data_IF_377432947836
#
_entry.id   IF_377432947836
#
_cell.length_a   1.000
_cell.length_b   1.000
_cell.length_c   1.000
_cell.angle_alpha   90.00
_cell.angle_beta   90.00
_cell.angle_gamma   90.00
#
_symmetry.space_group_name_H-M   'P 1'
#
loop_
_entity.id
_entity.type
_entity.pdbx_description
1 polymer ?
#
# COMPACT_ATOMS: atom_id res chain seq x y z
N UNK A 1 -25.16 8.40 -8.72
CA UNK A 1 -24.66 7.78 -9.21
C UNK A 1 -24.98 6.49 -10.39
N UNK A 2 -24.48 6.23 -11.78
CA UNK A 2 -24.90 5.69 -12.41
C UNK A 2 -24.45 3.89 -12.50
N UNK A 3 -25.44 3.15 -12.47
CA UNK A 3 -25.04 1.45 -12.20
C UNK A 3 -23.90 0.84 -13.18
N UNK A 4 -23.23 2.02 -13.71
CA UNK A 4 -21.71 1.83 -14.50
C UNK A 4 -20.50 2.23 -13.72
N UNK A 5 -20.91 3.29 -13.08
CA UNK A 5 -20.06 3.61 -11.86
C UNK A 5 -19.83 2.60 -11.32
N UNK A 6 -20.75 2.38 -10.46
CA UNK A 6 -21.12 1.29 -9.36
C UNK A 6 -20.95 0.31 -9.12
N UNK A 7 -20.80 -0.33 -10.36
CA UNK A 7 -20.02 -1.83 -11.00
C UNK A 7 -18.60 -0.94 -10.84
N UNK A 8 -17.98 -0.51 -12.03
CA UNK A 8 -16.50 -0.23 -11.77
C UNK A 8 -16.27 0.06 -10.60
N UNK A 9 -16.58 0.87 -9.20
CA UNK A 9 -16.58 0.70 -8.25
C UNK A 9 -16.00 -0.47 -7.19
N UNK A 10 -17.12 -1.34 -7.71
CA UNK A 10 -17.21 -2.72 -7.02
C UNK A 10 -15.89 -3.44 -7.29
N UNK A 11 -16.06 -3.63 -8.48
CA UNK A 11 -14.47 -4.33 -9.25
C UNK A 11 -13.64 -3.27 -8.73
N UNK A 12 -12.72 -1.87 -8.92
CA UNK A 12 -11.54 -1.58 -7.85
C UNK A 12 -11.63 -2.04 -6.24
N UNK A 13 -12.65 -2.52 -5.87
CA UNK A 13 -12.91 -2.33 -4.62
C UNK A 13 -12.29 -3.95 -4.10
N UNK A 14 -12.90 -4.76 -5.16
CA UNK A 14 -12.31 -6.39 -5.07
C UNK A 14 -11.28 -6.05 -5.35
N UNK A 15 -10.08 -5.56 -6.17
CA UNK A 15 -9.05 -5.55 -6.78
C UNK A 15 -8.37 -5.34 -5.51
N UNK A 16 -8.44 -3.95 -4.69
CA UNK A 16 -7.67 -3.59 -3.81
C UNK A 16 -7.91 -4.67 -2.76
N UNK A 17 -9.03 -5.15 -2.44
CA UNK A 17 -9.05 -5.93 -1.36
C UNK A 17 -8.21 -7.44 -1.68
N UNK A 18 -8.21 -7.83 -2.60
CA UNK A 18 -7.19 -8.88 -3.24
C UNK A 18 -5.64 -8.74 -3.31
N UNK A 19 -5.47 -7.65 -3.69
CA UNK A 19 -3.89 -6.79 -3.64
C UNK A 19 -3.02 -7.05 -1.83
N UNK A 20 -4.60 -6.52 -1.18
CA UNK A 20 -4.14 -6.38 0.09
C UNK A 20 -4.11 -7.51 0.64
N UNK A 21 -5.15 -8.94 0.87
CA UNK A 21 -4.85 -9.94 1.14
C UNK A 21 -3.20 -10.49 0.44
N UNK A 22 -3.19 -10.71 -0.45
CA UNK A 22 -2.39 -11.08 -1.52
C UNK A 22 -0.50 -10.33 -0.90
N UNK A 23 -0.68 -8.75 -0.65
CA UNK A 23 0.52 -8.17 0.18
C UNK A 23 0.72 -8.67 1.76
N UNK A 24 -0.08 -9.06 2.20
CA UNK A 24 -0.19 -9.90 3.54
C UNK A 24 0.55 -10.80 3.59
N UNK A 25 -0.16 -11.68 2.72
CA UNK A 25 0.30 -13.31 2.43
C UNK A 25 1.97 -12.91 1.98
N UNK A 26 2.68 -12.44 1.17
CA UNK A 26 3.32 -11.98 1.16
C UNK A 26 4.43 -11.90 1.95
N UNK A 27 3.90 -10.20 2.49
CA UNK A 27 5.13 -9.84 3.73
C UNK A 27 4.84 -10.44 5.21
N UNK A 28 4.23 -11.22 5.39
CA UNK A 28 4.28 -12.13 5.99
C UNK A 28 5.10 -13.54 6.20
N UNK A 29 5.15 -14.35 5.33
CA UNK A 29 5.84 -15.14 5.42
C UNK A 29 7.27 -14.47 4.65
N UNK A 30 7.99 -13.40 3.98
CA UNK A 30 8.36 -13.25 3.98
C UNK A 30 9.14 -12.53 5.01
N UNK A 31 8.53 -12.52 6.08
CA UNK A 31 9.27 -11.60 7.09
C UNK A 31 9.82 -12.82 8.32
N UNK A 32 9.14 -14.38 8.27
CA UNK A 32 9.31 -15.41 8.90
C UNK A 32 11.01 -15.88 7.99
N UNK A 33 10.92 -15.42 6.69
CA UNK A 33 12.24 -16.32 5.98
C UNK A 33 13.04 -15.25 6.27
N UNK A 34 13.23 -13.62 6.53
CA UNK A 34 13.97 -12.72 7.24
C UNK A 34 14.38 -12.96 8.84
N UNK A 35 13.10 -13.58 9.39
CA UNK A 35 13.62 -13.76 11.09
C UNK A 35 14.80 -14.95 11.06
N UNK A 36 14.14 -15.80 10.67
CA UNK A 36 15.23 -17.22 10.22
C UNK A 36 16.20 -17.12 9.75
N UNK A 37 16.50 -16.12 8.18
CA UNK A 37 17.85 -16.07 7.49
C UNK A 37 18.79 -15.11 8.62
N UNK A 38 18.30 -14.29 9.74
CA UNK A 38 18.81 -13.13 10.21
C UNK A 38 19.53 -14.02 11.98
N UNK A 39 19.00 -15.18 11.81
CA UNK A 39 19.43 -16.02 13.04
C UNK A 39 18.16 -15.68 14.50
N UNK A 40 17.29 -14.99 14.22
CA UNK A 40 16.13 -14.52 15.06
C UNK A 40 15.50 -15.71 15.56
N UNK A 41 15.23 -16.26 15.07
CA UNK A 41 14.41 -17.58 14.86
C UNK A 41 15.09 -19.30 14.58
N UNK A 42 15.18 -20.01 15.15
CA UNK A 42 15.97 -21.53 14.75
C UNK A 42 15.16 -22.22 13.59
N UNK A 43 13.88 -22.12 12.87
CA UNK A 43 12.85 -22.13 12.44
C UNK A 43 11.95 -21.03 11.12
N UNK A 44 11.90 -21.49 10.14
CA UNK A 44 11.46 -20.69 9.42
C UNK A 44 9.73 -21.19 9.68
N UNK A 45 9.12 -20.11 9.69
CA UNK A 45 7.27 -20.86 9.89
C UNK A 45 6.49 -20.23 8.64
N UNK A 46 7.28 -19.66 7.56
CA UNK A 46 6.89 -19.44 6.12
C UNK A 46 6.26 -20.73 5.46
N UNK A 47 4.63 -20.01 5.09
CA UNK A 47 4.41 -21.36 4.25
C UNK A 47 5.02 -22.00 3.11
N UNK A 48 4.73 -23.47 3.21
CA UNK A 48 6.19 -24.38 2.34
C UNK A 48 6.16 -23.94 0.72
N UNK A 49 4.80 -23.40 -0.34
CA UNK A 49 5.21 -22.63 -1.32
C UNK A 49 6.35 -21.43 -1.27
N UNK A 50 6.29 -21.01 -0.17
CA UNK A 50 7.09 -19.14 0.03
C UNK A 50 8.54 -19.97 0.33
N UNK A 51 8.85 -20.34 1.37
CA UNK A 51 9.54 -21.35 1.65
C UNK A 51 10.54 -21.82 0.80
N UNK A 52 9.70 -22.61 -0.22
CA UNK A 52 10.88 -23.57 -1.20
C UNK A 52 11.50 -23.00 -2.01
N UNK A 53 10.60 -21.37 -2.68
CA UNK A 53 10.98 -20.52 -3.76
C UNK A 53 12.10 -19.53 -3.06
N UNK A 54 12.15 -19.60 -1.88
CA UNK A 54 13.06 -18.20 -1.04
C UNK A 54 14.08 -19.11 -0.41
N UNK A 55 14.27 -20.58 -0.43
CA UNK A 55 15.37 -21.73 0.26
C UNK A 55 16.91 -20.84 -0.24
N UNK A 56 17.35 -21.06 0.67
CA UNK A 56 19.07 -21.02 0.26
C UNK A 56 19.36 -19.30 -0.37
N UNK A 57 18.08 -18.17 -0.56
CA UNK A 57 18.13 -16.96 -0.73
C UNK A 57 18.82 -16.21 0.86
N UNK A 58 20.25 -15.47 0.93
CA UNK A 58 20.96 -14.58 1.87
C UNK A 58 19.69 -13.84 2.52
N UNK A 59 20.15 -13.34 3.51
CA UNK A 59 19.66 -11.66 3.96
C UNK A 59 19.72 -11.04 3.43
N UNK A 60 20.14 -10.25 2.53
CA UNK A 60 20.42 -9.42 1.94
C UNK A 60 19.71 -9.65 0.23
N UNK A 61 19.24 -11.00 0.04
CA UNK A 61 18.36 -10.63 -1.25
C UNK A 61 16.93 -10.82 -0.56
N UNK A 62 16.72 -11.41 0.57
CA UNK A 62 15.18 -11.25 1.10
C UNK A 62 14.81 -9.95 1.48
N UNK A 63 16.02 -8.94 2.34
CA UNK A 63 15.65 -7.50 2.49
C UNK A 63 14.91 -6.80 0.95
N UNK A 64 15.81 -6.80 -0.36
CA UNK A 64 15.64 -6.47 -1.82
C UNK A 64 14.71 -6.65 -2.00
N UNK A 65 14.18 -8.20 -1.77
CA UNK A 65 12.58 -8.32 -2.29
C UNK A 65 11.69 -7.78 -1.23
N UNK A 66 11.84 -8.03 -0.02
CA UNK A 66 10.65 -6.98 0.87
C UNK A 66 10.59 -5.22 0.55
N UNK A 67 11.56 -4.44 -0.05
CA UNK A 67 11.54 -3.36 -0.51
C UNK A 67 10.72 -3.65 -1.85
N UNK A 68 11.72 -4.16 -2.99
CA UNK A 68 10.96 -4.10 -4.48
C UNK A 68 9.18 -4.57 -4.17
N UNK A 69 8.67 -5.49 -3.19
CA UNK A 69 6.96 -6.10 -3.29
C UNK A 69 6.53 -4.36 -2.97
N UNK A 70 7.27 -4.04 -1.68
CA UNK A 70 6.89 -2.77 -0.69
C UNK A 70 6.44 -1.67 -2.00
N UNK A 71 7.17 -1.69 -2.89
CA UNK A 71 7.13 -0.32 -3.96
C UNK A 71 6.42 -0.91 -4.93
N UNK A 72 6.66 -2.59 -5.45
CA UNK A 72 5.13 -2.64 -6.14
C UNK A 72 4.01 -2.63 -5.76
N UNK A 73 3.67 -3.20 -4.49
CA UNK A 73 2.24 -2.59 -3.49
C UNK A 73 1.67 -1.80 -3.69
N UNK A 74 2.86 -0.28 -3.87
CA UNK A 74 2.24 1.06 -3.38
C UNK A 74 1.82 1.51 -4.67
N UNK A 75 2.69 0.91 -5.53
CA UNK A 75 2.30 1.43 -7.03
C UNK A 75 0.80 0.87 -7.53
N UNK A 76 0.96 -0.47 -7.34
CA UNK A 76 -0.42 -1.42 -7.52
C UNK A 76 -1.77 -0.48 -6.71
N UNK A 77 -1.49 -0.37 -5.58
CA UNK A 77 -2.41 0.45 -4.59
C UNK A 77 -2.90 1.89 -5.21
N UNK A 78 -1.40 2.53 -5.42
CA UNK A 78 -2.01 3.92 -6.10
C UNK A 78 -2.33 4.14 -6.99
N UNK A 79 -2.11 3.32 -8.51
CA UNK A 79 -2.82 2.87 -9.47
C UNK A 79 -4.56 3.10 -9.29
N UNK A 80 -4.87 2.04 -8.56
CA UNK A 80 -6.50 1.77 -7.80
C UNK A 80 -6.93 2.68 -7.82
N UNK A 81 -6.32 3.52 -6.34
CA UNK A 81 -6.58 4.91 -5.87
C UNK A 81 -7.01 5.69 -6.90
N UNK A 82 -5.94 5.89 -8.01
CA UNK A 82 -6.30 6.96 -9.03
C UNK A 82 -7.35 6.27 -9.99
N UNK A 83 -7.81 5.33 -10.26
CA UNK A 83 -8.52 4.74 -10.93
C UNK A 83 -9.82 5.33 -10.00
N UNK A 84 -10.18 5.02 -8.82
CA UNK A 84 -11.07 5.14 -8.21
C UNK A 84 -11.29 6.95 -8.10
N UNK A 85 -10.68 7.72 -8.23
CA UNK A 85 -10.29 8.92 -7.73
C UNK A 85 -11.47 9.88 -9.18
N UNK A 86 -10.77 9.18 -10.17
CA UNK A 86 -11.01 9.36 -12.08
C UNK A 86 -12.49 8.26 -11.60
N UNK A 87 -12.92 7.24 -11.69
CA UNK A 87 -14.62 6.92 -11.55
C UNK A 87 -15.49 7.64 -10.56
N UNK A 88 -14.72 8.58 -9.67
CA UNK A 88 -15.60 9.40 -8.16
C UNK A 88 -15.63 11.11 -9.42
N UNK A 89 -14.62 11.57 -8.98
CA UNK A 89 -14.26 12.79 -9.40
C UNK A 89 -13.96 13.49 -10.50
N UNK A 90 -13.83 12.45 -11.34
CA UNK A 90 -13.61 12.93 -13.03
C UNK A 90 -11.57 13.24 -12.85
N UNK A 91 -11.40 13.96 -13.40
CA UNK A 91 -9.57 14.65 -13.13
C UNK A 91 -9.39 15.25 -12.67
N UNK A 92 -10.32 15.63 -11.52
CA UNK A 92 -10.61 16.99 -10.72
C UNK A 92 -9.32 16.78 -9.49
N UNK A 93 -8.89 15.09 -9.33
CA UNK A 93 -8.05 14.82 -8.46
C UNK A 93 -6.79 14.02 -8.64
N UNK A 94 -6.50 14.27 -9.98
CA UNK A 94 -5.58 12.95 -10.91
C UNK A 94 -3.91 13.52 -10.16
N UNK A 95 -3.71 14.98 -10.42
CA UNK A 95 -2.75 15.72 -9.54
C UNK A 95 -2.82 15.56 -7.89
N UNK A 96 -3.29 15.51 -7.43
CA UNK A 96 -3.42 15.87 -5.77
C UNK A 96 -3.02 14.23 -5.40
N UNK A 97 -3.70 12.80 -6.46
CA UNK A 97 -3.46 11.72 -5.59
C UNK A 97 -2.00 11.19 -6.03
N UNK A 98 -1.72 11.77 -7.44
CA UNK A 98 -0.22 11.40 -7.07
C UNK A 98 1.09 12.32 -7.04
N UNK A 99 0.62 13.53 -6.33
CA UNK A 99 1.56 14.21 -5.61
C UNK A 99 1.51 13.53 -4.12
N UNK A 100 0.54 13.18 -3.60
CA UNK A 100 0.02 12.89 -2.27
C UNK A 100 0.98 11.61 -2.10
N UNK A 101 0.77 10.47 -3.11
CA UNK A 101 1.63 8.84 -3.47
C UNK A 101 3.06 9.79 -3.21
N UNK A 102 3.43 10.49 -4.29
CA UNK A 102 4.84 10.89 -4.34
C UNK A 102 5.18 11.17 -2.51
N UNK A 103 4.90 12.62 -2.20
CA UNK A 103 5.18 13.13 -0.83
C UNK A 103 5.19 11.97 -0.09
N UNK A 104 4.15 11.36 0.07
CA UNK A 104 4.19 10.69 1.04
C UNK A 104 5.04 9.37 1.17
N UNK A 105 5.37 8.92 -0.10
CA UNK A 105 6.46 7.97 -0.71
C UNK A 105 7.88 8.80 -0.33
N UNK A 106 8.35 10.38 -0.27
CA UNK A 106 9.47 10.24 -0.22
C UNK A 106 9.49 10.81 1.35
N UNK A 107 8.77 11.04 1.93
CA UNK A 107 8.98 11.85 3.58
C UNK A 107 9.27 10.36 4.09
N UNK A 108 8.50 8.90 3.88
CA UNK A 108 8.88 7.49 4.08
C UNK A 108 10.36 7.52 3.93
N UNK A 109 10.54 7.53 2.50
CA UNK A 109 11.90 7.32 2.28
C UNK A 109 12.85 8.34 3.09
N UNK A 110 12.64 9.75 3.21
CA UNK A 110 13.49 10.34 3.68
C UNK A 110 13.62 10.03 5.40
N UNK A 111 12.36 9.38 6.04
CA UNK A 111 12.32 8.77 7.41
C UNK A 111 13.19 7.44 7.82
N UNK A 112 13.26 6.71 6.49
CA UNK A 112 13.99 5.59 6.72
C UNK A 112 15.78 5.75 6.80
N UNK A 113 15.96 6.94 5.85
CA UNK A 113 17.14 7.35 5.90
C UNK A 113 17.93 8.45 6.91
N UNK A 114 16.88 8.77 7.35
CA UNK A 114 17.26 9.53 8.65
C UNK A 114 17.01 8.58 10.07
N UNK A 115 16.61 7.33 9.82
CA UNK A 115 16.66 6.41 10.91
C UNK A 115 18.24 5.90 10.92
N UNK A 116 18.95 6.11 10.07
CA UNK A 116 20.81 5.67 10.92
C UNK A 116 21.00 6.46 11.54
N UNK A 117 20.39 7.96 11.73
CA UNK A 117 20.40 9.20 12.91
C UNK A 117 19.73 9.17 14.29
N UNK A 118 18.78 9.07 13.92
CA UNK A 118 17.06 9.31 14.86
C UNK A 118 16.82 7.75 14.72
N UNK A 119 16.74 6.57 15.21
CA UNK A 119 16.61 5.77 15.72
C UNK A 119 14.83 5.36 15.95
N UNK A 120 14.44 6.57 16.83
CA UNK A 120 12.87 6.33 16.71
C UNK A 120 11.64 6.76 15.18
N UNK A 121 12.17 7.52 14.21
CA UNK A 121 11.70 7.78 13.26
C UNK A 121 11.61 6.39 11.83
N UNK A 122 12.33 5.33 12.14
CA UNK A 122 12.37 4.10 11.45
C UNK A 122 11.06 3.56 11.64
N UNK A 123 9.97 3.25 12.76
CA UNK A 123 8.84 2.99 12.78
C UNK A 123 7.77 3.73 12.11
N UNK A 124 7.81 4.94 12.24
CA UNK A 124 7.75 6.35 11.35
C UNK A 124 7.53 6.39 9.90
N UNK A 125 8.63 6.06 9.12
CA UNK A 125 8.98 5.69 7.68
C UNK A 125 8.43 4.66 6.97
N UNK A 126 8.55 3.17 8.36
CA UNK A 126 7.55 2.43 7.73
C UNK A 126 6.12 2.09 7.43
N UNK A 127 5.40 2.92 8.96
CA UNK A 127 4.18 3.17 8.81
C UNK A 127 3.29 3.77 8.08
N UNK A 128 3.99 5.10 7.22
CA UNK A 128 3.76 5.74 6.02
C UNK A 128 3.36 4.92 4.88
N UNK A 129 4.97 4.28 4.73
CA UNK A 129 4.90 3.37 3.36
C UNK A 129 3.80 2.60 4.13
N UNK A 130 3.12 1.47 4.63
CA UNK A 130 2.49 1.16 4.54
C UNK A 130 1.07 1.76 4.41
N UNK A 131 1.09 2.62 4.89
CA UNK A 131 -0.33 3.47 4.78
C UNK A 131 -0.48 3.50 2.71
N UNK A 132 0.69 3.66 1.88
CA UNK A 132 0.45 3.61 0.26
C UNK A 132 0.37 2.44 0.27
N UNK A 133 0.10 1.24 0.84
CA UNK A 133 0.19 -0.32 0.34
C UNK A 133 -1.24 -1.22 0.86
N UNK A 134 -1.98 -0.08 1.75
CA UNK A 134 -3.33 -0.73 2.06
C UNK A 134 -4.10 0.14 1.71
N UNK A 135 -5.77 -0.35 1.59
CA UNK A 135 -6.50 0.57 0.70
C UNK A 135 -7.42 1.86 1.03
N UNK A 136 -6.80 1.92 2.74
CA UNK A 136 -7.19 3.03 3.19
C UNK A 136 -7.17 4.36 2.04
N UNK A 137 -6.21 4.76 1.26
CA UNK A 137 -6.64 6.35 0.43
C UNK A 137 -7.43 5.99 -0.25
N UNK A 138 -8.20 4.57 -1.11
CA UNK A 138 -9.00 4.65 -1.74
C UNK A 138 -10.27 4.07 -1.19
N UNK A 139 -10.40 3.73 0.32
CA UNK A 139 -11.87 4.13 0.84
C UNK A 139 -12.06 5.38 1.43
N UNK A 140 -11.01 6.13 1.91
CA UNK A 140 -11.52 7.44 1.82
C UNK A 140 -11.78 8.35 0.40
N UNK A 141 -11.86 7.95 -0.47
CA UNK A 141 -12.17 8.83 -1.91
C UNK A 141 -13.50 8.84 -1.83
N UNK A 142 -13.76 6.99 -2.18
CA UNK A 142 -15.17 6.41 -1.79
C UNK A 142 -16.18 7.07 -0.79
N UNK A 143 -15.60 7.38 0.67
CA UNK A 143 -16.52 8.00 2.03
C UNK A 143 -16.25 9.64 1.44
N UNK A 144 -15.56 10.07 0.74
CA UNK A 144 -16.00 11.22 0.35
C UNK A 144 -16.32 11.99 -0.49
N UNK A 145 -17.00 10.80 -1.25
CA UNK A 145 -18.02 10.41 -2.35
C UNK A 145 -19.39 10.95 -2.06
N UNK A 146 -19.36 10.11 -0.37
CA UNK A 146 -20.88 10.60 -0.20
C UNK A 146 -20.66 11.90 0.71
N UNK A 147 -20.11 12.88 0.94
CA UNK A 147 -20.22 13.97 1.77
C UNK A 147 -20.59 15.02 0.51
N UNK A 148 -21.38 15.71 1.36
CA UNK A 148 -22.23 16.82 0.57
C UNK A 148 -21.50 17.89 0.05
N UNK A 149 -21.23 18.83 -1.18
CA UNK A 149 -20.77 19.48 -1.57
C UNK A 149 -21.48 20.63 -1.50
N UNK A 150 -20.54 21.67 -1.05
CA UNK A 150 -20.77 22.77 -1.53
C UNK A 150 -22.00 23.66 -2.20
N UNK A 151 -22.43 22.95 -3.36
CA UNK A 151 -23.44 23.22 -3.96
C UNK A 151 -24.98 23.03 -3.86
N UNK A 152 -24.83 22.19 -2.63
CA UNK A 152 -26.34 21.92 -2.25
C UNK A 152 -26.79 22.69 -1.09
N UNK A 153 -26.23 24.00 -0.75
CA UNK A 153 -26.55 24.82 0.21
C UNK A 153 -27.13 25.78 -1.04
N UNK A 154 -27.22 25.93 -1.94
CA UNK A 154 -27.34 27.11 -2.91
C UNK A 154 -28.69 26.68 -3.64
N UNK A 155 -29.45 25.64 -2.76
CA UNK A 155 -31.17 25.49 -3.75
C UNK A 155 -32.32 25.92 -2.67
N UNK A 156 -32.30 26.45 -1.73
CA UNK A 156 -33.39 26.95 -0.73
C UNK A 156 -33.43 28.42 -0.44
#
# INVERSE_FOLDING_TARGET
>A
MSRAVLFRLGVLLALAIALSSLREFCFHNLNYQVSFASGQTDRSYAHSLVRHHLEGWGLQGLLRLKWLLALGFAALMGTLTFHTGRALFGQRLDRIIILGYLLIGAVALLLHLSAHWLPFTASAGVKLLHLLQYPMPLVFLIIASFLPGQRDVSRH
#
